data_IF_788969943286
#
_entry.id   IF_788969943286
#
_cell.length_a   1.000
_cell.length_b   1.000
_cell.length_c   1.000
_cell.angle_alpha   90.00
_cell.angle_beta   90.00
_cell.angle_gamma   90.00
#
_symmetry.space_group_name_H-M   'P 1'
#
loop_
_entity.id
_entity.type
_entity.pdbx_description
1 polymer ?
#
# COMPACT_ATOMS: atom_id res chain seq x y z
N UNK A 1 -13.73 -9.05 38.21
CA UNK A 1 -12.76 -9.45 37.71
C UNK A 1 -12.42 -8.84 36.37
N UNK A 2 -11.22 -8.33 36.24
CA UNK A 2 -10.85 -7.43 35.12
C UNK A 2 -10.47 -8.76 34.00
N UNK A 3 -11.21 -8.51 33.05
CA UNK A 3 -11.09 -9.44 31.77
C UNK A 3 -9.75 -9.13 31.36
N UNK A 4 -8.93 -10.80 31.08
CA UNK A 4 -7.46 -10.42 30.71
C UNK A 4 -7.71 -9.72 29.27
N UNK A 5 -6.08 -9.19 28.85
CA UNK A 5 -5.91 -8.42 27.74
C UNK A 5 -6.09 -9.83 26.68
N UNK A 6 -6.63 -9.51 25.76
CA UNK A 6 -6.51 -9.96 24.39
C UNK A 6 -4.97 -9.85 23.65
N UNK A 7 -4.90 -11.53 23.62
CA UNK A 7 -3.30 -11.09 22.72
C UNK A 7 -3.42 -11.95 21.44
N UNK A 8 -3.45 -10.78 20.27
CA UNK A 8 -3.96 -11.35 19.63
C UNK A 8 -2.35 -11.13 18.26
N UNK A 9 -2.24 -12.42 17.40
CA UNK A 9 -1.44 -12.26 16.34
C UNK A 9 -1.67 -12.23 15.03
N UNK A 10 -1.25 -11.12 14.73
CA UNK A 10 -1.20 -10.32 12.96
C UNK A 10 -0.18 -11.10 12.29
N UNK A 11 -0.79 -11.80 11.23
CA UNK A 11 0.37 -12.07 10.18
C UNK A 11 0.03 -11.70 8.95
N UNK A 12 0.87 -10.81 8.43
CA UNK A 12 0.83 -9.68 6.68
C UNK A 12 2.30 -9.15 6.94
N UNK A 13 3.16 -10.35 5.34
CA UNK A 13 4.45 -9.88 5.16
C UNK A 13 4.70 -9.17 4.48
N UNK A 14 3.51 -8.46 3.53
CA UNK A 14 4.05 -7.87 2.11
C UNK A 14 2.29 -7.35 1.75
N UNK A 15 2.64 -6.87 0.48
CA UNK A 15 3.77 -5.95 0.30
C UNK A 15 3.28 -4.17 1.45
N UNK A 16 4.10 -3.29 1.01
CA UNK A 16 3.83 -1.92 1.65
C UNK A 16 2.27 -1.40 1.67
N UNK A 17 1.56 -1.29 0.62
CA UNK A 17 0.32 -1.19 0.76
C UNK A 17 -0.48 -2.01 1.57
N UNK A 18 -0.66 -2.80 1.21
CA UNK A 18 -1.13 -4.14 2.69
C UNK A 18 -1.12 -4.07 3.39
N UNK A 19 0.30 -3.46 4.12
CA UNK A 19 0.62 -3.37 5.41
C UNK A 19 -0.01 -1.88 6.00
N UNK A 20 -0.32 -1.22 5.16
CA UNK A 20 -0.61 0.29 4.89
C UNK A 20 -2.39 -0.36 5.76
N UNK A 21 -2.99 -0.58 4.84
CA UNK A 21 -4.22 -1.37 5.07
C UNK A 21 -4.55 -1.87 6.43
N UNK A 22 -3.02 -2.97 6.72
CA UNK A 22 -3.54 -3.22 7.99
C UNK A 22 -3.52 -3.10 8.88
N UNK A 23 -2.35 -1.33 9.01
CA UNK A 23 -2.42 -0.58 10.07
C UNK A 23 -3.78 -0.41 10.41
N UNK A 24 -4.70 0.15 9.39
CA UNK A 24 -6.16 0.44 10.06
C UNK A 24 -7.06 -0.69 10.48
N UNK A 25 -6.87 -2.24 10.39
CA UNK A 25 -6.98 -3.02 11.12
C UNK A 25 -6.73 -3.23 12.68
N UNK A 26 -5.07 -3.11 12.47
CA UNK A 26 -4.43 -2.94 13.92
C UNK A 26 -5.19 -1.46 14.77
N UNK A 27 -5.62 -0.53 13.89
CA UNK A 27 -6.02 0.82 14.67
C UNK A 27 -7.27 0.49 15.05
N UNK A 28 -8.18 -0.10 14.55
CA UNK A 28 -9.76 -0.40 14.97
C UNK A 28 -9.59 -1.40 16.01
N UNK A 29 -8.91 -2.37 15.78
CA UNK A 29 -8.37 -3.02 17.32
C UNK A 29 -8.10 -2.14 18.50
N UNK A 30 -6.99 -1.37 18.41
CA UNK A 30 -6.64 -0.96 19.55
C UNK A 30 -7.57 0.21 19.91
N UNK A 31 -8.68 1.00 19.22
CA UNK A 31 -9.70 1.54 19.91
C UNK A 31 -10.58 0.77 20.59
N UNK A 32 -10.88 -0.27 20.32
CA UNK A 32 -11.57 -1.23 20.93
C UNK A 32 -11.36 -2.18 22.30
N UNK A 33 -9.97 -2.01 21.73
CA UNK A 33 -9.13 -3.13 22.90
C UNK A 33 -8.24 -2.29 23.39
N UNK A 34 -7.96 -1.26 23.70
CA UNK A 34 -6.61 -0.69 24.33
C UNK A 34 -5.53 -1.31 24.80
N UNK A 35 -5.92 -2.55 26.06
CA UNK A 35 -4.73 -3.41 26.25
C UNK A 35 -4.47 -4.58 25.74
N UNK A 36 -4.46 -4.71 24.70
CA UNK A 36 -4.75 -5.61 23.88
C UNK A 36 -2.89 -5.99 23.22
N UNK A 37 -2.69 -7.41 23.86
CA UNK A 37 -1.58 -7.33 23.03
C UNK A 37 -1.09 -7.97 21.86
N UNK A 38 -0.73 -6.99 21.13
CA UNK A 38 -0.66 -7.25 19.63
C UNK A 38 0.67 -7.56 18.85
N UNK A 39 0.81 -9.20 18.65
CA UNK A 39 2.43 -8.87 18.00
C UNK A 39 1.90 -9.41 16.71
N UNK A 40 2.79 -8.62 15.53
CA UNK A 40 2.74 -8.42 14.07
C UNK A 40 3.86 -9.03 13.58
N UNK A 41 3.90 -10.34 12.90
CA UNK A 41 4.61 -10.96 11.80
C UNK A 41 4.35 -9.95 10.48
N UNK A 42 5.42 -9.43 10.04
CA UNK A 42 5.69 -8.39 9.21
C UNK A 42 6.94 -9.03 8.36
N UNK A 43 6.82 -8.70 7.01
CA UNK A 43 8.22 -8.70 6.25
C UNK A 43 9.06 -7.32 6.64
N UNK A 44 10.56 -7.43 6.60
CA UNK A 44 11.62 -7.31 7.35
C UNK A 44 11.73 -6.01 6.53
N UNK A 45 10.84 -5.45 5.63
CA UNK A 45 10.89 -4.16 4.83
C UNK A 45 9.95 -3.47 5.35
N UNK A 46 8.90 -4.15 5.35
CA UNK A 46 7.61 -2.90 5.68
C UNK A 46 7.56 -2.90 6.70
N UNK A 47 8.70 -3.82 8.16
CA UNK A 47 8.51 -3.68 9.78
C UNK A 47 9.35 -2.13 9.56
N UNK A 48 10.02 -2.10 8.95
CA UNK A 48 10.91 -0.44 9.06
C UNK A 48 10.05 0.62 8.76
N UNK A 49 8.90 0.41 8.20
CA UNK A 49 7.87 1.55 8.03
C UNK A 49 6.98 1.44 9.36
N UNK A 50 6.30 0.62 9.90
CA UNK A 50 5.84 0.72 11.14
C UNK A 50 6.03 0.41 11.95
N UNK A 51 7.87 0.50 12.44
CA UNK A 51 8.84 1.01 13.41
C UNK A 51 7.95 2.24 14.78
N UNK A 52 8.01 2.17 16.02
CA UNK A 52 7.69 3.29 16.83
C UNK A 52 6.17 2.99 16.84
N UNK A 53 5.08 1.97 16.27
CA UNK A 53 3.78 1.48 16.72
C UNK A 53 3.68 1.41 18.34
N UNK A 54 2.46 1.88 19.08
CA UNK A 54 2.48 1.82 20.62
C UNK A 54 1.94 0.42 20.24
N UNK A 55 1.92 0.15 21.46
CA UNK A 55 0.99 -1.30 21.96
C UNK A 55 1.32 -2.61 21.10
N UNK A 56 2.48 -2.10 19.72
CA UNK A 56 2.36 -3.08 18.78
C UNK A 56 4.00 -3.74 18.77
N UNK A 57 4.06 -4.94 18.93
CA UNK A 57 5.37 -5.76 19.05
C UNK A 57 5.73 -6.29 17.62
N UNK A 58 6.30 -5.47 16.56
CA UNK A 58 6.29 -5.98 15.27
C UNK A 58 7.68 -7.04 15.40
N UNK A 59 7.16 -8.20 14.86
CA UNK A 59 8.44 -9.78 14.36
C UNK A 59 9.14 -9.66 13.19
N UNK A 60 9.88 -8.77 13.04
CA UNK A 60 10.18 -8.99 11.78
C UNK A 60 10.80 -10.32 10.75
N UNK A 61 10.50 -10.71 9.90
CA UNK A 61 10.48 -11.79 9.10
C UNK A 61 11.27 -11.80 7.71
N UNK A 62 12.30 -11.91 7.77
CA UNK A 62 13.25 -11.72 6.25
C UNK A 62 12.67 -13.09 5.55
N UNK A 63 12.44 -13.02 4.06
CA UNK A 63 11.79 -13.96 3.27
C UNK A 63 13.09 -14.95 2.25
N UNK A 64 14.33 -13.89 2.36
CA UNK A 64 15.31 -14.75 2.24
C UNK A 64 15.88 -15.89 2.75
N UNK A 65 15.64 -16.13 4.26
CA UNK A 65 15.95 -16.92 5.01
C UNK A 65 15.46 -18.24 4.50
N UNK A 66 14.40 -19.00 3.94
CA UNK A 66 13.78 -19.72 3.23
C UNK A 66 12.78 -20.87 4.74
N UNK A 67 13.45 -21.50 4.54
CA UNK A 67 12.80 -22.49 5.64
C UNK A 67 13.37 -22.44 7.16
N UNK A 68 15.02 -22.08 7.30
CA UNK A 68 15.52 -21.70 8.42
C UNK A 68 14.53 -20.47 8.90
N UNK A 69 14.46 -19.65 8.46
CA UNK A 69 13.96 -18.31 9.05
C UNK A 69 12.34 -19.00 9.33
N UNK A 70 11.41 -19.49 9.11
CA UNK A 70 10.02 -20.17 9.90
C UNK A 70 10.86 -21.08 10.88
N UNK A 71 11.69 -21.64 10.70
CA UNK A 71 11.90 -22.33 11.87
C UNK A 71 12.54 -21.59 13.18
N UNK A 72 12.87 -20.44 12.51
CA UNK A 72 13.45 -19.43 13.98
C UNK A 72 12.28 -18.62 14.19
N UNK A 73 11.36 -18.01 13.27
CA UNK A 73 10.56 -17.69 14.11
C UNK A 73 9.36 -18.48 14.62
N UNK A 74 9.04 -19.89 14.58
CA UNK A 74 8.72 -20.69 15.54
C UNK A 74 9.00 -21.09 16.62
N UNK A 75 10.45 -21.11 16.72
CA UNK A 75 11.45 -21.16 18.37
C UNK A 75 10.73 -19.81 19.01
N UNK A 76 11.14 -18.72 17.86
CA UNK A 76 10.63 -17.50 18.85
C UNK A 76 9.37 -16.81 20.08
N UNK A 77 8.28 -17.74 19.17
CA UNK A 77 7.18 -18.01 18.89
C UNK A 77 6.53 -19.42 20.03
N UNK A 78 7.25 -20.33 20.05
CA UNK A 78 7.00 -21.19 21.15
C UNK A 78 6.02 -20.77 22.33
N UNK A 79 6.79 -20.19 22.96
CA UNK A 79 6.26 -19.72 24.76
C UNK A 79 4.80 -18.86 24.66
N UNK A 80 4.61 -18.15 23.35
CA UNK A 80 4.05 -17.45 23.05
C UNK A 80 2.26 -18.34 23.00
N UNK A 81 1.00 -17.83 23.30
CA UNK A 81 -0.41 -18.03 22.66
C UNK A 81 -0.87 -17.17 22.71
N UNK A 82 -1.81 -17.48 21.68
CA UNK A 82 -2.91 -16.06 21.55
C UNK A 82 -4.00 -16.75 21.31
N UNK A 83 -4.96 -15.49 21.98
CA UNK A 83 -6.25 -15.43 21.47
C UNK A 83 -6.78 -15.91 20.03
N UNK A 84 -6.21 -15.32 19.16
CA UNK A 84 -6.55 -14.97 17.61
C UNK A 84 -5.42 -14.37 16.82
N UNK A 85 -5.05 -15.69 15.60
CA UNK A 85 -4.36 -15.21 14.68
C UNK A 85 -5.33 -14.70 13.36
N UNK A 86 -5.03 -13.55 13.09
CA UNK A 86 -5.09 -12.96 12.54
C UNK A 86 -4.57 -13.28 11.04
N UNK A 87 -4.63 -14.26 9.99
CA UNK A 87 -3.70 -14.75 9.23
C UNK A 87 -4.09 -13.69 7.57
N UNK A 88 -3.88 -12.65 7.30
CA UNK A 88 -4.12 -11.60 6.53
C UNK A 88 -3.21 -11.49 5.31
N UNK A 89 -2.50 -12.50 5.50
CA UNK A 89 -1.63 -13.15 4.00
C UNK A 89 -2.00 -14.37 3.22
N UNK A 90 -2.47 -14.20 1.61
CA UNK A 90 -3.15 -15.36 1.58
C UNK A 90 -2.00 -16.14 0.87
N UNK A 91 -0.83 -15.76 0.89
CA UNK A 91 0.36 -16.62 0.17
C UNK A 91 0.55 -18.01 1.02
N UNK A 92 0.93 -19.27 0.14
CA UNK A 92 1.13 -20.34 0.83
C UNK A 92 2.21 -20.08 2.00
N UNK A 93 3.12 -19.49 1.30
CA UNK A 93 4.07 -19.02 3.09
C UNK A 93 3.83 -18.66 3.91
N UNK A 94 3.02 -17.65 3.73
CA UNK A 94 2.29 -17.44 5.26
C UNK A 94 1.47 -18.12 5.76
N UNK A 95 0.49 -19.10 5.00
CA UNK A 95 0.00 -19.96 5.54
C UNK A 95 0.64 -21.32 6.10
N UNK A 96 2.14 -21.18 5.66
CA UNK A 96 3.32 -23.01 6.22
C UNK A 96 3.70 -21.91 7.58
N UNK A 97 3.66 -20.48 7.78
CA UNK A 97 4.51 -19.79 9.10
C UNK A 97 3.15 -20.19 10.22
N UNK A 98 1.53 -19.97 9.42
CA UNK A 98 0.69 -20.08 10.89
C UNK A 98 0.40 -21.89 11.23
N UNK A 99 1.16 -22.62 10.55
CA UNK A 99 1.19 -24.00 11.59
C UNK A 99 1.74 -23.82 12.48
N UNK A 100 3.04 -23.12 12.83
CA UNK A 100 3.70 -22.83 14.04
C UNK A 100 3.16 -22.00 15.02
N UNK A 101 2.14 -21.32 14.79
CA UNK A 101 1.52 -20.25 15.52
C UNK A 101 0.65 -21.20 16.69
N UNK A 102 0.64 -20.88 17.92
CA UNK A 102 -0.29 -21.32 19.11
C UNK A 102 -1.68 -20.28 19.12
N UNK A 103 -2.44 -20.61 18.05
CA UNK A 103 -3.53 -19.64 18.57
C UNK A 103 -5.20 -20.29 18.56
N UNK A 104 -6.02 -20.37 19.50
CA UNK A 104 -7.55 -20.68 19.41
C UNK A 104 -8.47 -20.28 18.46
N UNK A 105 -8.01 -19.23 18.20
CA UNK A 105 -9.19 -18.82 17.07
C UNK A 105 -8.06 -18.37 15.57
N UNK A 106 -8.01 -19.16 14.65
CA UNK A 106 -6.90 -19.08 13.51
C UNK A 106 -7.87 -18.37 12.58
N UNK A 107 -8.05 -17.40 12.05
CA UNK A 107 -9.08 -16.39 11.04
C UNK A 107 -7.98 -16.08 9.83
N UNK A 108 -9.02 -16.60 8.73
CA UNK A 108 -8.05 -16.24 7.39
C UNK A 108 -9.44 -15.84 6.28
N UNK A 109 -8.96 -15.66 5.29
CA UNK A 109 -9.99 -15.13 4.28
C UNK A 109 -11.08 -16.14 3.83
N UNK A 110 -12.11 -15.69 3.48
CA UNK A 110 -13.30 -16.65 2.71
C UNK A 110 -12.64 -17.07 1.70
N UNK A 111 -13.87 -17.94 0.89
CA UNK A 111 -13.01 -18.53 -0.34
C UNK A 111 -13.03 -17.67 -1.54
N UNK A 112 -13.75 -16.56 -1.50
CA UNK A 112 -13.92 -15.54 -2.51
C UNK A 112 -12.34 -14.67 -2.72
N UNK A 113 -11.78 -14.43 -1.73
CA UNK A 113 -10.50 -14.12 -1.52
C UNK A 113 -9.51 -14.87 -0.94
N UNK A 114 -9.82 -15.61 -0.17
CA UNK A 114 -8.35 -16.57 -0.10
C UNK A 114 -7.79 -16.99 -1.52
N UNK A 115 -5.95 -17.16 -1.70
CA UNK A 115 -5.51 -17.93 -2.54
C UNK A 115 -4.50 -18.92 -1.93
N UNK A 116 -4.24 -19.68 -2.74
CA UNK A 116 -3.16 -20.67 -2.57
C UNK A 116 -3.77 -21.76 -1.53
N UNK A 117 -5.04 -21.90 -1.47
CA UNK A 117 -5.84 -22.38 -0.45
C UNK A 117 -5.57 -22.17 1.37
N UNK A 118 -5.23 -20.73 1.51
CA UNK A 118 -5.23 -20.39 2.49
C UNK A 118 -6.10 -20.82 3.71
N UNK A 119 -7.29 -21.00 3.17
CA UNK A 119 -8.63 -21.88 4.20
C UNK A 119 -8.32 -22.69 4.63
N UNK A 120 -7.67 -23.93 3.97
CA UNK A 120 -6.91 -25.27 4.86
C UNK A 120 -6.05 -24.63 6.28
N UNK A 121 -5.62 -23.57 6.24
CA UNK A 121 -4.69 -23.02 7.13
C UNK A 121 -5.17 -22.90 8.64
N UNK A 122 -6.55 -22.07 8.55
CA UNK A 122 -7.41 -21.12 9.19
C UNK A 122 -8.54 -22.08 9.52
N UNK A 123 -9.46 -21.86 10.96
CA UNK A 123 -10.33 -23.16 11.76
C UNK A 123 -10.97 -22.04 11.23
N UNK A 124 -11.07 -20.31 11.31
CA UNK A 124 -12.15 -18.87 11.51
C UNK A 124 -11.95 -18.66 10.13
N UNK A 125 -13.08 -17.86 9.22
CA UNK A 125 -13.23 -17.15 8.23
C UNK A 125 -13.51 -15.86 8.20
N UNK A 126 -13.54 -14.78 7.75
CA UNK A 126 -14.07 -13.56 7.85
C UNK A 126 -15.27 -13.35 7.15
N UNK A 127 -16.34 -13.31 7.10
CA UNK A 127 -16.93 -12.98 6.37
C UNK A 127 -16.96 -12.31 5.12
N UNK A 128 -17.87 -12.67 4.19
CA UNK A 128 -17.70 -11.96 2.69
C UNK A 128 -18.09 -10.48 2.89
N UNK A 129 -17.40 -9.61 2.50
CA UNK A 129 -17.86 -7.64 1.70
C UNK A 129 -17.99 -8.12 0.20
N UNK A 130 -19.28 -6.97 0.07
CA UNK A 130 -19.91 -6.67 -1.38
C UNK A 130 -18.53 -5.65 -1.77
N UNK A 131 -18.28 -5.12 -1.24
CA UNK A 131 -17.21 -3.42 -1.15
C UNK A 131 -15.86 -4.32 -2.52
N UNK A 132 -15.54 -4.35 -3.45
CA UNK A 132 -14.12 -4.62 -4.44
C UNK A 132 -13.07 -4.19 -3.55
N UNK A 133 -12.90 -3.39 -2.68
CA UNK A 133 -11.27 -3.21 -2.02
C UNK A 133 -11.14 -4.05 -0.93
N UNK A 134 -9.72 -3.98 -1.37
CA UNK A 134 -8.77 -4.87 -0.21
C UNK A 134 -8.90 -4.60 1.12
N UNK A 135 -8.85 -3.13 1.79
CA UNK A 135 -9.19 -3.05 2.87
C UNK A 135 -10.17 -3.13 3.41
N UNK A 136 -11.38 -3.18 2.64
CA UNK A 136 -12.60 -3.41 3.43
C UNK A 136 -12.28 -5.09 3.95
N UNK A 137 -12.30 -5.92 2.80
CA UNK A 137 -11.79 -7.19 3.39
C UNK A 137 -10.83 -7.56 4.27
N UNK A 138 -10.01 -6.77 4.53
CA UNK A 138 -9.04 -6.89 5.39
C UNK A 138 -9.60 -6.29 6.57
N UNK A 139 -10.82 -5.22 7.17
CA UNK A 139 -11.19 -4.74 8.04
C UNK A 139 -12.53 -6.05 8.46
N UNK A 140 -13.07 -6.93 7.98
CA UNK A 140 -13.32 -7.91 8.29
C UNK A 140 -12.95 -8.95 9.36
N UNK A 141 -11.42 -8.75 9.02
CA UNK A 141 -10.70 -9.85 10.59
C UNK A 141 -10.56 -8.53 12.00
N UNK A 142 -11.06 -7.89 11.80
CA UNK A 142 -11.53 -6.87 13.38
C UNK A 142 -12.54 -7.22 13.28
N UNK A 143 -13.37 -7.21 12.39
CA UNK A 143 -14.87 -7.96 12.80
C UNK A 143 -15.28 -8.94 13.54
N UNK A 144 -14.74 -9.71 12.73
CA UNK A 144 -14.55 -11.28 13.17
C UNK A 144 -14.50 -11.79 14.37
N UNK A 145 -13.32 -10.41 15.34
CA UNK A 145 -12.77 -10.65 16.82
C UNK A 145 -13.96 -9.75 17.79
N UNK A 146 -15.00 -9.29 17.09
CA UNK A 146 -16.08 -8.10 17.80
C UNK A 146 -15.58 -7.28 17.37
N UNK A 147 -14.86 -6.16 16.87
CA UNK A 147 -14.30 -4.96 16.81
C UNK A 147 -15.86 -4.24 16.08
N UNK A 148 -16.75 -3.59 16.61
CA UNK A 148 -17.95 -2.86 15.93
C UNK A 148 -17.56 -1.57 15.17
N UNK A 149 -16.84 -0.41 15.61
CA UNK A 149 -16.09 0.47 15.01
C UNK A 149 -15.15 0.00 13.70
N UNK A 150 -15.75 -0.14 12.45
CA UNK A 150 -14.80 -0.33 11.22
C UNK A 150 -14.05 0.75 10.90
N UNK A 151 -14.05 1.91 10.94
CA UNK A 151 -13.61 3.08 10.41
C UNK A 151 -12.41 3.00 10.46
N UNK A 152 -12.12 3.22 9.11
CA UNK A 152 -10.29 2.96 8.70
C UNK A 152 -10.06 4.39 9.17
N UNK A 153 -9.08 4.34 10.02
CA UNK A 153 -7.66 5.21 10.61
C UNK A 153 -6.53 4.84 10.55
N UNK A 154 -5.49 6.06 10.04
CA UNK A 154 -4.30 5.53 10.08
C UNK A 154 -3.60 6.19 11.22
N UNK A 155 -2.65 5.86 11.77
CA UNK A 155 -1.84 6.89 12.32
C UNK A 155 -0.63 6.48 12.05
N UNK A 156 0.30 6.03 11.62
CA UNK A 156 1.87 5.89 11.36
C UNK A 156 2.74 7.05 11.47
N UNK A 157 3.43 6.46 12.70
CA UNK A 157 4.29 7.29 13.40
C UNK A 157 5.71 7.68 12.73
N UNK A 158 5.93 9.24 13.01
CA UNK A 158 6.98 9.60 12.37
C UNK A 158 7.94 10.28 13.25
N UNK A 159 9.40 10.18 13.39
CA UNK A 159 9.75 10.74 14.03
C UNK A 159 10.09 12.07 13.90
N UNK A 160 10.37 12.85 14.37
CA UNK A 160 11.32 14.72 14.01
C UNK A 160 12.07 14.59 13.54
N UNK A 161 13.01 13.64 13.53
CA UNK A 161 14.28 13.14 12.51
C UNK A 161 13.44 13.41 10.92
N UNK A 162 13.05 12.42 11.05
CA UNK A 162 12.12 11.86 9.81
C UNK A 162 11.58 12.65 8.55
N UNK A 163 10.85 13.84 9.95
CA UNK A 163 9.87 15.06 9.71
C UNK A 163 11.43 15.86 8.70
N UNK A 164 12.21 16.71 9.77
CA UNK A 164 13.33 17.32 9.12
C UNK A 164 14.13 17.25 8.66
N UNK A 165 14.72 15.84 8.04
CA UNK A 165 15.12 15.29 7.13
C UNK A 165 14.47 15.22 5.72
N UNK A 166 13.28 15.22 5.69
CA UNK A 166 12.19 15.30 4.31
C UNK A 166 11.95 16.91 4.09
N UNK A 167 12.02 17.76 5.27
CA UNK A 167 11.44 19.21 5.30
C UNK A 167 12.73 19.92 3.82
N UNK A 168 13.73 19.46 3.69
CA UNK A 168 14.69 20.00 2.81
C UNK A 168 14.48 20.15 1.45
N UNK A 169 13.11 19.11 1.19
CA UNK A 169 12.74 19.01 -0.11
C UNK A 169 11.72 19.96 -0.64
N UNK A 170 11.14 20.49 0.91
CA UNK A 170 9.85 21.15 0.62
C UNK A 170 10.66 22.62 0.54
N UNK A 171 9.68 22.89 -0.34
CA UNK A 171 9.22 24.58 -0.91
C UNK A 171 8.49 25.06 -0.30
N UNK A 172 8.71 26.01 1.25
CA UNK A 172 7.36 26.71 1.74
C UNK A 172 6.71 27.77 1.09
N UNK A 173 7.17 28.78 -0.29
CA UNK A 173 6.43 29.46 -1.23
C UNK A 173 6.20 28.95 -2.15
N UNK A 174 5.41 27.59 -2.27
CA UNK A 174 5.08 26.90 -2.96
C UNK A 174 4.26 25.93 -2.97
N UNK A 175 3.79 25.37 -4.08
CA UNK A 175 2.76 24.19 -3.58
C UNK A 175 3.87 22.81 -4.02
N UNK A 176 3.66 21.83 -3.08
CA UNK A 176 4.80 20.65 -3.61
C UNK A 176 4.33 19.34 -3.70
N UNK A 177 4.64 18.69 -5.28
CA UNK A 177 3.98 17.19 -5.31
C UNK A 177 5.39 16.57 -5.44
N UNK A 178 4.27 15.40 -4.93
CA UNK A 178 5.59 14.32 -5.48
C UNK A 178 5.16 13.22 -6.41
N UNK A 179 5.93 12.96 -7.29
CA UNK A 179 5.96 12.33 -8.33
C UNK A 179 6.96 11.03 -7.98
N UNK A 180 5.81 9.72 -8.15
CA UNK A 180 6.37 8.42 -7.96
C UNK A 180 6.12 7.65 -9.43
N UNK A 181 7.01 7.43 -9.90
CA UNK A 181 6.90 7.14 -11.41
C UNK A 181 6.87 5.13 -11.34
N UNK A 182 7.55 4.65 -10.48
CA UNK A 182 7.54 3.33 -10.96
C UNK A 182 7.04 2.33 -9.50
N UNK A 183 6.60 1.11 -10.29
CA UNK A 183 6.25 0.02 -9.26
C UNK A 183 6.94 -0.88 -8.92
N UNK A 184 6.31 -2.26 -8.33
CA UNK A 184 7.27 -3.67 -8.75
C UNK A 184 7.17 -3.94 -9.70
N UNK A 185 6.43 -3.89 -10.91
CA UNK A 185 6.25 -4.40 -12.18
C UNK A 185 5.74 -3.25 -13.12
N UNK A 186 6.90 -3.01 -13.75
CA UNK A 186 7.26 -2.67 -14.86
C UNK A 186 5.94 -2.11 -15.59
N UNK A 187 5.36 -3.08 -16.22
CA UNK A 187 4.15 -3.29 -17.05
C UNK A 187 3.08 -1.89 -16.38
N UNK A 188 3.38 -1.59 -14.94
CA UNK A 188 1.88 -0.89 -13.98
C UNK A 188 2.82 0.68 -14.18
N UNK A 189 3.94 1.26 -15.39
CA UNK A 189 4.54 2.08 -14.96
C UNK A 189 4.11 3.13 -16.29
N UNK A 190 3.95 3.77 -15.97
CA UNK A 190 3.22 5.05 -17.21
C UNK A 190 4.67 5.51 -17.99
N UNK A 191 6.04 5.74 -17.45
CA UNK A 191 6.72 6.03 -18.50
C UNK A 191 7.10 6.82 -18.07
N UNK A 192 9.03 7.72 -18.63
CA UNK A 192 9.51 8.68 -18.08
C UNK A 192 9.31 9.43 -18.30
N UNK A 193 8.84 9.66 -20.14
CA UNK A 193 8.43 10.13 -21.01
C UNK A 193 7.48 11.50 -20.55
N UNK A 194 6.41 10.27 -20.28
CA UNK A 194 5.05 11.16 -19.71
C UNK A 194 5.12 11.99 -18.07
N UNK A 195 6.12 10.85 -17.28
CA UNK A 195 6.05 11.47 -15.63
C UNK A 195 6.96 12.90 -16.47
N UNK A 196 7.77 12.95 -16.91
CA UNK A 196 8.87 14.43 -17.30
C UNK A 196 7.73 15.38 -17.74
N UNK A 197 7.25 15.11 -18.73
CA UNK A 197 6.06 16.18 -19.33
C UNK A 197 4.84 16.48 -18.04
N UNK A 198 4.58 15.85 -17.30
CA UNK A 198 3.72 16.38 -15.86
C UNK A 198 4.59 17.20 -15.35
N UNK A 199 5.99 16.46 -15.09
CA UNK A 199 6.90 17.85 -13.81
C UNK A 199 7.43 18.97 -14.73
N UNK A 200 7.72 18.75 -15.87
CA UNK A 200 7.40 20.54 -16.75
C UNK A 200 6.54 21.01 -17.08
N UNK A 201 5.47 20.93 -16.81
CA UNK A 201 4.01 21.60 -16.72
C UNK A 201 3.81 22.37 -15.66
N UNK A 202 4.06 21.29 -14.29
CA UNK A 202 3.92 21.79 -12.76
C UNK A 202 5.06 22.75 -12.77
N UNK A 203 6.31 22.79 -13.12
CA UNK A 203 7.09 23.38 -12.32
C UNK A 203 7.14 24.63 -13.47
N UNK A 204 6.57 24.87 -14.62
CA UNK A 204 5.79 26.08 -15.16
C UNK A 204 5.30 26.61 -14.46
N UNK A 205 4.13 26.18 -14.05
CA UNK A 205 3.45 26.57 -12.76
C UNK A 205 3.66 27.13 -11.39
N UNK A 206 4.97 26.97 -11.24
CA UNK A 206 5.68 27.45 -9.88
C UNK A 206 5.06 26.53 -8.88
N UNK A 207 5.06 25.45 -9.56
CA UNK A 207 5.02 24.25 -8.23
C UNK A 207 6.51 23.75 -8.48
N UNK A 208 6.80 23.10 -7.08
CA UNK A 208 8.03 22.51 -7.06
C UNK A 208 7.74 20.66 -6.75
N UNK A 209 8.38 20.86 -7.83
CA UNK A 209 8.24 19.12 -7.83
C UNK A 209 9.67 17.79 -7.87
N UNK A 210 9.23 16.84 -6.81
CA UNK A 210 10.07 15.71 -6.38
C UNK A 210 9.50 14.36 -7.47
N UNK A 211 10.61 13.89 -7.33
CA UNK A 211 10.80 12.27 -7.84
C UNK A 211 11.34 11.95 -6.82
N UNK A 212 10.64 10.75 -6.51
CA UNK A 212 11.36 9.50 -5.90
C UNK A 212 11.49 8.18 -6.12
N UNK A 213 11.67 7.57 -5.40
CA UNK A 213 11.81 5.90 -5.47
C UNK A 213 12.83 5.22 -5.01
N UNK A 214 13.03 3.85 -4.91
CA UNK A 214 13.99 3.11 -4.32
C UNK A 214 15.31 2.84 -4.59
N UNK A 215 16.62 2.47 -4.47
CA UNK A 215 17.64 2.76 -4.70
C UNK A 215 17.90 1.81 -5.90
N UNK A 216 16.94 0.70 -6.69
CA UNK A 216 17.26 -0.13 -7.35
C UNK A 216 17.63 0.64 -8.69
N UNK A 217 18.69 -0.28 -9.75
CA UNK A 217 19.11 0.37 -10.68
C UNK A 217 17.66 0.93 -12.03
N UNK A 218 16.76 0.17 -11.46
CA UNK A 218 15.53 0.60 -12.35
C UNK A 218 14.78 1.97 -12.40
N UNK A 219 14.92 1.96 -10.91
CA UNK A 219 13.67 3.42 -10.44
C UNK A 219 15.07 4.58 -10.69
N UNK A 220 15.88 4.39 -10.84
CA UNK A 220 17.20 5.45 -10.39
C UNK A 220 17.48 5.53 -11.74
N UNK A 221 17.51 4.95 -13.27
CA UNK A 221 17.44 5.31 -14.29
C UNK A 221 16.02 5.64 -14.90
N UNK A 222 14.98 5.38 -14.60
CA UNK A 222 13.54 5.96 -15.00
C UNK A 222 13.62 7.64 -14.40
N UNK A 223 14.37 7.55 -12.94
CA UNK A 223 13.80 8.84 -12.21
C UNK A 223 14.72 10.08 -13.13
N UNK A 224 16.22 9.08 -12.89
CA UNK A 224 17.55 10.36 -14.06
C UNK A 224 16.88 10.46 -15.51
N UNK A 225 16.16 9.50 -16.42
CA UNK A 225 15.72 10.12 -17.48
C UNK A 225 14.90 11.07 -17.80
N UNK A 226 13.63 10.78 -16.06
CA UNK A 226 12.90 12.41 -15.84
C UNK A 226 13.57 13.44 -15.80
N UNK A 227 14.73 13.34 -14.81
CA UNK A 227 15.03 14.33 -14.50
C UNK A 227 16.29 15.06 -15.77
N UNK A 228 16.37 14.52 -16.41
CA UNK A 228 16.95 15.08 -18.01
C UNK A 228 16.30 15.59 -18.88
N UNK A 229 14.83 15.62 -18.58
CA UNK A 229 13.64 15.63 -19.58
C UNK A 229 12.98 16.65 -19.05
N UNK A 230 13.03 16.76 -17.71
CA UNK A 230 12.58 18.05 -16.50
C UNK A 230 13.36 18.63 -15.63
N UNK A 231 15.23 19.42 -16.19
CA UNK A 231 15.68 19.53 -14.91
C UNK A 231 15.43 20.53 -14.09
N UNK A 232 14.14 21.32 -14.05
CA UNK A 232 14.25 22.09 -12.69
C UNK A 232 13.08 20.72 -11.73
N UNK A 233 12.99 19.78 -11.77
CA UNK A 233 12.09 18.82 -10.58
C UNK A 233 13.63 18.61 -10.24
N UNK A 234 13.09 18.21 -8.53
CA UNK A 234 13.78 17.46 -7.50
C UNK A 234 14.51 16.48 -7.61
N UNK A 235 15.07 15.36 -7.81
CA UNK A 235 15.58 13.58 -7.84
C UNK A 235 16.16 13.50 -6.63
N UNK A 236 15.33 12.67 -5.67
CA UNK A 236 15.67 12.19 -5.02
C UNK A 236 15.68 10.42 -4.61
N UNK A 237 15.69 10.22 -5.24
CA UNK A 237 15.51 8.12 -6.07
C UNK A 237 16.61 7.75 -5.16
N UNK A 238 16.57 6.74 -4.01
CA UNK A 238 17.36 6.29 -3.38
C UNK A 238 17.93 7.20 -2.23
N UNK A 239 16.92 8.22 -2.21
CA UNK A 239 17.71 9.26 -0.70
C UNK A 239 17.39 9.08 -0.10
N UNK A 240 15.85 8.31 0.35
CA UNK A 240 15.30 8.58 1.68
C UNK A 240 14.83 6.89 1.93
N UNK A 241 14.95 6.73 3.02
CA UNK A 241 14.16 5.67 3.73
C UNK A 241 12.86 5.80 3.81
N UNK A 242 11.89 4.80 4.09
CA UNK A 242 10.61 4.10 4.18
C UNK A 242 9.73 5.20 4.67
N UNK A 243 10.23 5.46 6.03
CA UNK A 243 9.81 6.83 6.70
C UNK A 243 10.10 8.16 6.87
N UNK A 244 11.53 7.96 6.26
CA UNK A 244 11.56 9.66 5.43
C UNK A 244 10.70 9.73 4.50
N UNK A 245 10.63 8.95 3.47
CA UNK A 245 9.21 8.51 2.20
C UNK A 245 8.42 9.06 2.88
N UNK A 246 7.60 8.23 3.83
CA UNK A 246 6.37 9.13 4.83
C UNK A 246 6.00 10.29 5.24
N UNK A 247 7.28 10.91 5.60
CA UNK A 247 7.37 12.00 6.21
C UNK A 247 7.31 12.99 5.07
N UNK A 248 8.05 12.80 3.81
CA UNK A 248 7.81 13.76 2.86
C UNK A 248 6.60 13.55 2.35
N UNK A 249 5.88 12.52 2.14
CA UNK A 249 4.47 12.58 1.61
C UNK A 249 3.65 13.51 2.70
N UNK A 250 3.82 13.06 4.10
CA UNK A 250 3.05 13.32 5.16
C UNK A 250 3.16 16.00 4.49
N UNK A 251 4.07 15.90 4.06
CA UNK A 251 4.76 17.50 3.75
C UNK A 251 4.28 17.65 2.48
N UNK A 252 3.89 17.04 1.08
CA UNK A 252 3.51 17.02 -0.02
C UNK A 252 2.05 17.56 0.09
N UNK A 253 1.58 18.37 -0.68
CA UNK A 253 0.34 19.12 -1.17
C UNK A 253 -0.55 17.92 -1.87
N UNK A 254 0.30 17.03 -2.55
CA UNK A 254 -0.07 15.43 -3.83
C UNK A 254 1.00 15.00 -4.02
N UNK A 255 0.86 13.69 -4.17
CA UNK A 255 1.48 12.61 -4.66
C UNK A 255 0.92 11.98 -6.02
N UNK A 256 1.44 11.76 -6.93
CA UNK A 256 1.50 10.82 -7.92
C UNK A 256 2.30 9.71 -8.35
N UNK A 257 1.24 8.80 -8.87
CA UNK A 257 1.70 7.51 -8.44
C UNK A 257 0.94 6.67 -9.74
N UNK A 258 1.71 5.58 -10.02
CA UNK A 258 0.25 4.38 -10.60
C UNK A 258 -0.03 3.54 -9.01
N UNK A 259 -0.24 2.18 -9.84
CA UNK A 259 -0.37 1.21 -8.45
C UNK A 259 1.15 0.61 -7.60
N UNK A 260 1.52 1.73 -6.48
CA UNK A 260 2.88 1.53 -5.90
C UNK A 260 2.69 1.47 -3.92
N UNK A 261 3.71 1.53 -3.93
CA UNK A 261 3.75 1.79 -1.96
C UNK A 261 3.64 2.98 -1.55
N UNK A 262 4.00 3.74 -2.58
CA UNK A 262 4.51 5.48 -2.35
C UNK A 262 2.64 5.85 -2.57
N UNK A 263 1.87 5.46 -3.42
CA UNK A 263 0.39 5.68 -3.19
C UNK A 263 -0.22 5.32 -2.09
N UNK A 264 0.14 4.45 -1.73
CA UNK A 264 -0.94 3.77 0.01
C UNK A 264 -0.52 4.64 0.82
N UNK A 265 1.30 4.60 1.07
CA UNK A 265 1.84 5.02 1.92
C UNK A 265 0.93 6.55 2.30
N UNK A 266 0.81 7.38 1.03
CA UNK A 266 0.13 8.69 1.20
C UNK A 266 -1.53 8.71 1.79
N UNK A 267 -1.79 7.41 1.41
CA UNK A 267 -3.40 7.27 2.37
C UNK A 267 -3.54 7.31 3.77
N UNK A 268 -1.80 6.71 4.17
CA UNK A 268 -1.61 6.66 6.08
C UNK A 268 -1.48 8.59 6.08
N UNK A 269 -1.15 9.01 5.44
CA UNK A 269 -0.56 10.72 5.49
C UNK A 269 -1.67 11.72 5.70
N UNK A 270 -3.21 10.72 5.37
CA UNK A 270 -4.08 11.82 4.43
C UNK A 270 -3.54 12.63 3.28
N UNK A 271 -2.64 12.18 2.31
CA UNK A 271 -2.23 13.16 1.59
C UNK A 271 -2.88 12.97 0.43
N UNK A 272 -3.45 13.92 -0.82
CA UNK A 272 -4.16 13.85 -1.67
C UNK A 272 -3.30 12.74 -2.85
N UNK A 273 -3.96 11.50 -3.37
CA UNK A 273 -3.05 10.81 -4.28
C UNK A 273 -4.18 10.96 -5.54
N UNK A 274 -3.27 11.26 -6.91
CA UNK A 274 -3.64 11.26 -8.07
C UNK A 274 -3.18 9.70 -8.31
N UNK A 275 -3.86 9.18 -8.55
CA UNK A 275 -3.40 7.20 -8.95
C UNK A 275 -3.90 6.83 -10.64
N UNK A 276 -2.80 6.26 -10.96
CA UNK A 276 -2.51 5.77 -12.34
C UNK A 276 -2.97 4.13 -12.41
N UNK A 277 -3.93 4.36 -13.16
CA UNK A 277 -4.51 2.67 -13.42
C UNK A 277 -4.77 2.37 -14.66
N UNK A 278 -4.30 1.08 -15.45
CA UNK A 278 -4.72 0.48 -16.51
C UNK A 278 -4.33 -1.15 -16.62
N UNK A 279 -3.83 -1.48 -15.47
CA UNK A 279 -3.62 -3.01 -14.97
C UNK A 279 -4.46 -3.34 -14.07
N UNK A 280 -4.64 -3.17 -12.96
CA UNK A 280 -5.49 -3.51 -11.64
C UNK A 280 -6.70 -2.69 -11.62
N UNK A 281 -7.55 -3.27 -11.00
CA UNK A 281 -8.80 -2.94 -10.70
C UNK A 281 -8.65 -1.89 -9.61
N UNK A 282 -8.98 0.00 -10.17
CA UNK A 282 -8.83 0.32 -9.22
C UNK A 282 -9.65 0.98 -7.89
N UNK A 283 -10.96 0.21 -8.31
CA UNK A 283 -11.98 0.22 -7.15
C UNK A 283 -11.46 -1.53 -6.50
N UNK A 284 -10.17 -2.13 -6.36
CA UNK A 284 -10.19 -2.75 -5.69
C UNK A 284 -8.60 -2.46 -4.74
N UNK A 285 -7.84 -1.77 -5.58
CA UNK A 285 -6.27 -0.99 -5.17
C UNK A 285 -6.21 0.38 -5.17
N UNK A 286 -7.08 1.27 -5.77
CA UNK A 286 -6.84 2.87 -5.53
C UNK A 286 -6.31 3.23 -4.44
N UNK A 287 -5.66 4.22 -3.40
CA UNK A 287 -5.45 4.80 -2.50
C UNK A 287 -7.22 4.77 -1.68
N UNK A 288 -7.22 4.29 -0.54
CA UNK A 288 -8.45 4.57 -0.35
C UNK A 288 -9.29 5.19 -0.27
N UNK A 289 -9.00 6.53 -0.25
CA UNK A 289 -9.84 8.23 0.22
C UNK A 289 -9.53 8.56 -1.18
N UNK A 290 -9.05 8.13 -2.20
CA UNK A 290 -9.08 9.25 -3.20
C UNK A 290 -8.82 8.42 -4.32
N UNK A 291 -9.92 7.35 -4.21
CA UNK A 291 -10.49 6.33 -5.15
C UNK A 291 -11.30 7.15 -6.55
N UNK A 292 -11.35 8.58 -5.72
CA UNK A 292 -12.43 9.54 -6.80
C UNK A 292 -11.12 10.53 -7.81
N UNK A 293 -9.87 10.40 -7.35
CA UNK A 293 -8.76 10.74 -8.01
C UNK A 293 -7.95 9.98 -8.80
N UNK A 294 -8.45 9.00 -9.19
CA UNK A 294 -7.48 8.01 -10.11
C UNK A 294 -7.75 8.28 -11.91
N UNK A 295 -7.03 8.32 -12.58
CA UNK A 295 -7.13 8.23 -13.85
C UNK A 295 -7.05 6.68 -14.34
N UNK A 296 -8.09 6.18 -15.23
CA UNK A 296 -8.04 4.69 -15.48
C UNK A 296 -8.17 4.92 -16.42
N UNK A 297 -7.55 3.68 -17.40
CA UNK A 297 -8.21 2.87 -19.03
C UNK A 297 -8.22 1.33 -18.31
N UNK A 298 -8.11 1.05 -16.77
CA UNK A 298 -8.88 -0.60 -16.83
C UNK A 298 -10.06 -0.79 -17.53
N UNK A 299 -11.14 -0.25 -17.11
CA UNK A 299 -12.59 -0.22 -17.44
C UNK A 299 -12.74 -0.89 -19.16
N UNK A 300 -11.92 0.37 -19.99
CA UNK A 300 -11.71 0.05 -21.21
C UNK A 300 -10.69 -1.48 -21.70
N UNK A 301 -9.87 -1.71 -20.92
CA UNK A 301 -8.75 -2.47 -21.24
C UNK A 301 -9.34 -4.09 -20.92
N UNK A 302 -9.81 -4.21 -20.18
CA UNK A 302 -10.81 -5.18 -19.67
C UNK A 302 -11.65 -5.67 -20.37
N UNK A 303 -12.67 -4.62 -20.64
CA UNK A 303 -13.59 -4.73 -21.88
C UNK A 303 -13.08 -5.38 -23.20
N UNK A 304 -12.08 -4.73 -23.85
CA UNK A 304 -11.14 -4.90 -24.98
C UNK A 304 -10.70 -6.45 -25.32
N UNK A 305 -10.20 -6.97 -23.84
CA UNK A 305 -9.99 -8.22 -23.59
C UNK A 305 -10.46 -9.43 -23.44
N UNK A 306 -11.38 -8.76 -22.54
CA UNK A 306 -12.69 -10.22 -22.01
C UNK A 306 -13.70 -9.97 -22.44
N UNK A 307 -13.93 -9.41 -23.27
CA UNK A 307 -15.65 -8.61 -23.70
C UNK A 307 -16.59 -8.31 -22.32
N UNK A 308 -16.36 -8.27 -21.56
CA UNK A 308 -17.08 -8.40 -20.26
C UNK A 308 -16.57 -7.05 -19.41
N UNK A 309 -17.60 -6.73 -19.01
CA UNK A 309 -17.10 -5.40 -17.59
C UNK A 309 -16.47 -5.82 -16.45
N UNK A 310 -16.16 -4.83 -15.85
CA UNK A 310 -15.15 -5.09 -14.46
C UNK A 310 -16.39 -6.20 -13.94
N UNK A 311 -17.21 -5.70 -13.45
CA UNK A 311 -18.14 -6.14 -12.66
C UNK A 311 -18.40 -7.72 -13.31
N UNK A 312 -18.29 -8.28 -13.86
CA UNK A 312 -18.89 -9.58 -14.79
C UNK A 312 -17.66 -10.57 -14.18
N UNK A 313 -16.29 -9.39 -13.57
CA UNK A 313 -15.07 -10.63 -13.71
C UNK A 313 -14.34 -10.85 -12.40
N UNK A 314 -13.76 -11.75 -12.59
CA UNK A 314 -13.12 -12.38 -10.78
C UNK A 314 -13.06 -11.18 -10.14
N UNK A 315 -13.09 -10.86 -8.80
CA UNK A 315 -12.56 -9.82 -8.06
C UNK A 315 -10.87 -9.51 -8.28
N UNK A 316 -9.70 -10.51 -8.79
CA UNK A 316 -8.83 -9.94 -8.65
C UNK A 316 -8.25 -10.15 -10.25
N UNK A 317 -9.32 -9.95 -11.13
CA UNK A 317 -8.52 -9.90 -12.44
C UNK A 317 -7.76 -8.34 -13.20
N UNK A 318 -6.38 -9.07 -13.78
CA UNK A 318 -6.22 -7.87 -14.40
C UNK A 318 -6.34 -7.62 -15.97
N UNK A 319 -6.26 -6.38 -15.89
CA UNK A 319 -6.11 -6.28 -17.68
C UNK A 319 -5.15 -6.65 -18.01
N UNK A 320 -5.33 -7.59 -19.92
CA UNK A 320 -4.30 -7.69 -20.42
C UNK A 320 -4.42 -6.65 -21.87
N UNK A 321 -3.43 -7.14 -22.67
CA UNK A 321 -3.61 -6.48 -24.03
C UNK A 321 -3.16 -7.69 -24.97
N UNK A 322 -4.06 -7.71 -25.84
CA UNK A 322 -4.16 -9.23 -26.91
C UNK A 322 -3.35 -8.58 -27.90
N UNK A 323 -2.42 -7.13 -28.22
CA UNK A 323 -1.79 -6.46 -29.35
C UNK A 323 -0.06 -6.20 -28.70
N UNK A 324 -0.17 -7.13 -27.16
CA UNK A 324 0.76 -6.67 -26.70
C UNK A 324 1.81 -5.08 -26.42
N UNK A 325 0.50 -4.15 -26.21
CA UNK A 325 0.40 -2.70 -26.15
C UNK A 325 1.13 -2.52 -25.02
N UNK A 326 1.50 -1.60 -24.61
CA UNK A 326 1.73 -0.85 -23.14
C UNK A 326 0.37 -0.28 -22.58
N UNK A 327 -0.65 -1.16 -21.58
CA UNK A 327 -1.97 -0.57 -21.54
C UNK A 327 -1.71 0.71 -21.12
N UNK A 328 -0.85 1.06 -19.84
CA UNK A 328 -0.34 2.54 -19.18
C UNK A 328 -0.40 3.53 -20.24
N UNK A 329 0.29 3.50 -20.97
CA UNK A 329 -0.28 4.78 -22.48
C UNK A 329 -1.41 4.81 -22.94
N UNK A 330 -2.54 4.35 -22.51
CA UNK A 330 -3.50 4.75 -22.99
C UNK A 330 -4.59 5.27 -21.49
N UNK A 331 -3.28 5.75 -20.85
CA UNK A 331 -3.81 7.25 -19.76
C UNK A 331 -2.89 8.24 -20.87
N UNK A 332 -3.49 8.98 -21.02
CA UNK A 332 -3.09 10.61 -21.92
C UNK A 332 -2.86 11.09 -20.75
N UNK A 333 -1.58 12.56 -20.84
CA UNK A 333 -1.25 13.60 -20.33
C UNK A 333 -1.90 14.38 -19.88
N UNK A 334 -2.90 14.85 -20.64
CA UNK A 334 -4.12 16.06 -20.61
C UNK A 334 -5.19 15.52 -19.57
N UNK A 335 -5.51 14.04 -19.40
CA UNK A 335 -6.50 13.49 -18.55
C UNK A 335 -5.90 13.86 -17.06
N UNK A 336 -4.27 13.33 -16.80
CA UNK A 336 -3.71 13.52 -15.85
C UNK A 336 -3.32 15.26 -15.55
N UNK A 337 -3.38 15.94 -16.41
CA UNK A 337 -2.99 17.88 -16.42
C UNK A 337 -4.86 18.13 -15.45
N UNK A 338 -5.69 17.65 -16.15
CA UNK A 338 -6.97 17.88 -16.28
C UNK A 338 -6.96 17.64 -14.47
N UNK A 339 -6.88 16.32 -13.60
CA UNK A 339 -6.66 15.62 -12.92
C UNK A 339 -6.13 16.28 -11.52
N UNK A 340 -4.53 16.44 -12.01
CA UNK A 340 -3.92 17.19 -10.90
C UNK A 340 -5.39 19.07 -11.02
N UNK A 341 -5.43 19.43 -12.42
CA UNK A 341 -6.32 21.27 -11.72
C UNK A 341 -7.39 20.77 -10.52
N UNK A 342 -8.35 19.87 -11.25
CA UNK A 342 -9.34 19.55 -10.07
C UNK A 342 -9.08 19.34 -8.78
N UNK A 343 -7.95 19.01 -8.36
CA UNK A 343 -7.38 18.38 -7.16
C UNK A 343 -6.36 19.10 -6.19
N UNK A 344 -5.24 19.79 -6.56
CA UNK A 344 -4.91 21.47 -6.43
C UNK A 344 -5.63 22.33 -6.84
N UNK A 345 -6.16 22.63 -7.64
CA UNK A 345 -7.03 23.97 -7.53
C UNK A 345 -6.41 25.08 -8.38
N UNK A 346 -5.50 24.66 -9.35
CA UNK A 346 -4.16 25.33 -10.24
C UNK A 346 -5.20 25.45 -11.72
N UNK A 347 -4.77 26.60 -11.96
CA UNK A 347 -4.71 27.11 -13.62
C UNK A 347 -4.54 26.24 -14.82
N UNK A 348 -5.08 25.54 -15.63
CA UNK A 348 -4.51 25.08 -16.57
C UNK A 348 -3.09 25.10 -17.47
#
# INVERSE_FOLDING_TARGET
MKKQPLNICILRLSAIGDVCHTLAVVQAIQRQYPDAKISWIIGKTEAMLMQGLENVELIPYDKKNGWKGIFTLWKTLANKRFDFLLNMQTAFRASMISLGIKATKKIGFNRDRAREMQWLFTNEKVEMTSSPHVLDGQMMFAKAIGVTDLTPRWSLPLSQSDLDYSAAFIDKTKKNVLISPCSSKKEKDWGAERNAEIAQWLTAQNINVIIAGSPSAYEMETANKIQQLAPKCINITGKTSLKQLAALINQVDLVISPDTGAAHIATTQSTPVIGLYAIHNPRRTAPYNDQHNVVSAYDQSVLDYYGKPWNKLPWATKAKSKSGEKLMERISVDDVKKKIVETLAVKL
#
